data_IF_969333831023
#
_entry.id   IF_969333831023
#
_cell.length_a   1.000
_cell.length_b   1.000
_cell.length_c   1.000
_cell.angle_alpha   90.00
_cell.angle_beta   90.00
_cell.angle_gamma   90.00
#
_symmetry.space_group_name_H-M   'P 1'
#
loop_
_entity.id
_entity.type
_entity.pdbx_description
1 polymer ?
#
# COMPACT_ATOMS: atom_id res chain seq x y z
N UNK A 1 3.84 -13.79 5.14
CA UNK A 1 3.83 -13.01 4.83
C UNK A 1 4.83 -12.26 4.27
N UNK A 2 4.46 -11.35 2.70
CA UNK A 2 5.68 -9.84 2.62
C UNK A 2 5.03 -9.41 2.26
N UNK A 3 5.71 -8.21 2.40
CA UNK A 3 5.60 -6.47 2.37
C UNK A 3 5.83 -6.16 0.60
N UNK A 4 5.00 -5.01 0.46
CA UNK A 4 5.04 -4.52 -1.25
C UNK A 4 6.53 -4.03 -1.12
N UNK A 5 7.22 -3.39 0.22
CA UNK A 5 8.35 -2.97 0.20
C UNK A 5 9.76 -4.14 -0.08
N UNK A 6 9.33 -5.21 0.24
CA UNK A 6 9.45 -6.47 0.42
C UNK A 6 10.29 -7.07 -1.11
N UNK A 7 8.75 -7.12 -1.65
CA UNK A 7 8.54 -7.77 -3.12
C UNK A 7 9.23 -6.98 -4.48
N UNK A 8 8.95 -5.40 -3.98
CA UNK A 8 9.57 -4.42 -5.05
C UNK A 8 10.80 -4.09 -4.35
N UNK A 9 11.96 -4.38 -3.86
CA UNK A 9 12.76 -3.90 -3.05
C UNK A 9 13.15 -2.57 -2.98
N UNK A 10 11.51 -1.74 -2.72
CA UNK A 10 11.66 -0.26 -2.29
C UNK A 10 11.99 -0.11 -0.95
N UNK A 11 12.98 1.24 -0.45
CA UNK A 11 13.21 1.29 0.64
C UNK A 11 12.16 2.40 1.02
N UNK A 12 11.02 1.50 2.03
CA UNK A 12 9.89 2.36 2.14
C UNK A 12 10.14 3.52 3.39
N UNK A 13 11.51 4.05 3.87
CA UNK A 13 11.82 5.38 4.34
C UNK A 13 11.85 6.86 3.32
N UNK A 14 12.14 5.99 2.28
CA UNK A 14 11.74 7.29 1.35
C UNK A 14 10.82 6.81 0.28
N UNK A 15 9.80 7.95 0.04
CA UNK A 15 8.49 7.65 -0.50
C UNK A 15 8.65 7.85 -2.22
N UNK A 16 9.00 6.51 -2.47
CA UNK A 16 9.13 6.26 -4.30
C UNK A 16 8.42 5.30 -4.68
N UNK A 17 7.20 5.49 -4.17
CA UNK A 17 6.06 4.46 -4.62
C UNK A 17 4.48 5.30 -4.34
N UNK A 18 4.01 5.79 -5.68
CA UNK A 18 2.38 5.65 -5.71
C UNK A 18 1.36 4.79 -5.33
N UNK A 19 -0.06 4.84 -5.04
CA UNK A 19 -0.81 4.37 -5.41
C UNK A 19 -1.22 3.64 -6.47
N UNK A 20 -1.19 4.26 -7.73
CA UNK A 20 -0.89 3.55 -9.01
C UNK A 20 -0.03 2.40 -9.29
N UNK A 21 1.14 3.03 -8.66
CA UNK A 21 2.41 1.69 -8.86
C UNK A 21 2.04 0.52 -8.10
N UNK A 22 1.47 0.72 -6.81
CA UNK A 22 1.20 -0.28 -5.76
C UNK A 22 0.01 -1.01 -6.56
N UNK A 23 -1.13 -0.80 -6.79
CA UNK A 23 -2.24 -1.09 -7.48
C UNK A 23 -1.83 -1.68 -8.33
N UNK A 24 -0.70 -1.33 -9.15
CA UNK A 24 -0.31 -2.38 -10.21
C UNK A 24 0.69 -3.37 -9.85
N UNK A 25 1.61 -3.47 -8.94
CA UNK A 25 1.89 -4.56 -8.13
C UNK A 25 0.71 -5.94 -7.54
N UNK A 26 -0.35 -5.21 -6.68
CA UNK A 26 -1.21 -6.06 -6.47
C UNK A 26 -1.78 -6.87 -7.55
N UNK A 27 -1.97 -6.37 -8.43
CA UNK A 27 -2.74 -7.24 -9.96
C UNK A 27 -1.49 -8.23 -10.45
N UNK A 28 -0.32 -7.40 -10.51
CA UNK A 28 1.03 -8.80 -11.28
C UNK A 28 1.06 -9.67 -9.69
N UNK A 29 1.17 -9.56 -8.51
CA UNK A 29 1.08 -10.78 -7.61
C UNK A 29 0.21 -11.56 -7.55
N UNK A 30 -0.96 -11.00 -7.35
CA UNK A 30 -2.31 -12.01 -7.36
C UNK A 30 -2.47 -12.07 -8.60
N UNK A 31 -3.01 -11.44 -9.37
CA UNK A 31 -3.93 -11.81 -10.66
C UNK A 31 -4.91 -11.66 -10.48
N UNK A 32 -5.43 -10.77 -9.85
CA UNK A 32 -7.20 -10.76 -8.85
C UNK A 32 -7.43 -9.83 -8.76
N UNK A 33 -8.29 -9.33 -9.72
CA UNK A 33 -8.91 -7.50 -9.42
C UNK A 33 -9.49 -7.47 -8.75
N UNK A 34 -10.04 -8.65 -7.71
CA UNK A 34 -10.89 -8.38 -5.98
C UNK A 34 -9.78 -8.31 -5.43
N UNK A 35 -8.65 -8.79 -5.15
CA UNK A 35 -7.59 -7.86 -4.04
C UNK A 35 -7.01 -6.47 -4.22
N UNK A 36 -7.04 -6.67 -5.86
CA UNK A 36 -6.88 -5.24 -6.56
C UNK A 36 -7.63 -4.01 -5.86
N UNK A 37 -9.20 -4.16 -6.29
CA UNK A 37 -9.92 -3.54 -5.76
C UNK A 37 -10.31 -3.17 -3.74
N UNK A 38 -9.74 -4.62 -3.01
CA UNK A 38 -9.44 -4.32 -2.02
C UNK A 38 -8.27 -3.34 -1.44
N UNK A 39 -7.12 -3.30 -2.24
CA UNK A 39 -5.99 -2.64 -1.84
C UNK A 39 -6.19 -1.36 -2.29
N UNK A 40 -7.32 -0.60 -3.12
CA UNK A 40 -7.93 0.62 -3.06
C UNK A 40 -8.66 1.35 -2.74
N UNK A 41 -9.56 0.33 -2.20
CA UNK A 41 -10.37 1.05 -0.55
C UNK A 41 -9.33 1.23 0.42
N UNK A 42 -8.63 0.38 0.55
CA UNK A 42 -7.31 0.57 1.97
C UNK A 42 -6.65 1.94 1.65
N UNK A 43 -6.28 2.26 -0.04
CA UNK A 43 -5.56 3.46 -0.55
C UNK A 43 -6.65 4.88 -0.01
N UNK A 44 -8.07 4.33 -0.26
CA UNK A 44 -8.78 5.48 0.24
C UNK A 44 -9.01 6.01 1.56
N UNK A 45 -9.75 4.59 1.94
CA UNK A 45 -9.33 4.66 3.78
C UNK A 45 -8.00 5.79 4.12
N UNK A 46 -7.29 5.57 4.34
CA UNK A 46 -6.03 6.07 4.39
C UNK A 46 -6.14 7.86 4.23
N UNK A 47 -6.24 7.82 2.84
CA UNK A 47 -6.49 9.54 2.42
C UNK A 47 -7.66 9.90 3.27
N UNK A 48 -8.97 8.86 3.45
CA UNK A 48 -10.37 9.80 4.28
C UNK A 48 -9.91 10.20 5.67
N UNK A 49 -9.33 8.81 6.39
CA UNK A 49 -9.15 9.32 7.71
C UNK A 49 -7.50 9.98 7.98
N UNK A 50 -7.11 10.69 7.69
CA UNK A 50 -5.65 11.00 7.81
C UNK A 50 -4.80 9.86 8.38
N UNK A 51 -4.90 8.90 7.73
CA UNK A 51 -3.88 7.68 7.93
C UNK A 51 -2.45 8.24 6.94
N UNK A 52 -1.50 8.63 7.18
CA UNK A 52 -0.22 9.69 6.35
C UNK A 52 0.94 8.82 6.57
N UNK A 53 0.97 7.48 7.68
CA UNK A 53 2.05 6.49 7.30
C UNK A 53 1.68 5.54 6.86
N UNK A 54 1.43 5.43 5.69
CA UNK A 54 0.56 4.70 4.79
C UNK A 54 1.80 4.11 3.92
N UNK A 55 3.29 3.76 4.07
CA UNK A 55 4.07 3.63 3.03
C UNK A 55 4.19 2.36 2.74
N UNK A 56 4.83 1.87 1.92
CA UNK A 56 4.91 0.05 1.32
C UNK A 56 5.60 -1.01 2.58
N UNK A 57 6.02 -0.65 3.49
CA UNK A 57 5.98 -1.99 4.59
C UNK A 57 4.45 -2.41 5.05
N UNK A 58 3.33 -1.36 5.04
CA UNK A 58 2.36 -1.46 5.88
C UNK A 58 1.33 -2.21 4.65
N UNK A 59 1.41 -2.64 3.47
CA UNK A 59 0.85 -3.45 2.37
C UNK A 59 1.34 -4.66 2.27
N UNK A 60 0.98 -5.73 2.11
CA UNK A 60 1.40 -6.78 2.55
C UNK A 60 0.47 -8.06 1.52
N UNK A 61 1.39 -9.42 0.68
CA UNK A 61 1.10 -10.43 0.68
C UNK A 61 0.46 -11.69 1.46
N UNK A 62 -0.28 -12.44 1.45
CA UNK A 62 -0.23 -13.69 2.45
C UNK A 62 -0.39 -15.02 1.22
N UNK A 63 0.20 -15.84 1.32
CA UNK A 63 0.18 -16.90 0.28
C UNK A 63 -0.70 -18.14 1.14
N UNK A 64 -1.66 -18.81 0.47
CA UNK A 64 -1.77 -20.05 0.64
C UNK A 64 -1.26 -21.50 0.69
N UNK A 65 -1.59 -22.50 1.01
CA UNK A 65 -1.53 -23.30 0.61
C UNK A 65 -1.07 -24.20 -0.51
N UNK A 66 -1.91 -23.39 -1.49
CA UNK A 66 -1.40 -24.03 -2.83
C UNK A 66 -0.77 -22.62 -3.48
N UNK A 67 -0.37 -21.76 -2.64
CA UNK A 67 0.58 -20.85 -3.73
C UNK A 67 -0.38 -19.60 -4.15
N UNK A 68 -1.40 -19.49 -3.93
CA UNK A 68 -2.12 -18.63 -4.65
C UNK A 68 -1.58 -16.97 -3.59
N UNK A 69 -1.75 -16.14 -4.19
CA UNK A 69 -1.28 -14.57 -3.29
C UNK A 69 -2.17 -14.22 -3.16
N UNK A 70 -3.07 -13.47 -1.58
CA UNK A 70 -3.28 -12.63 -1.91
C UNK A 70 -3.58 -11.47 -0.88
N UNK A 71 -4.12 -10.39 -0.97
CA UNK A 71 -3.77 -9.38 -0.22
C UNK A 71 -4.23 -9.33 1.24
N UNK A 72 -3.26 -9.00 1.96
CA UNK A 72 -3.71 -9.36 3.50
C UNK A 72 -4.45 -8.54 4.17
N UNK A 73 -5.20 -8.76 5.03
CA UNK A 73 -5.99 -8.02 5.99
C UNK A 73 -5.08 -6.85 6.48
N UNK A 74 -6.19 -5.39 6.89
CA UNK A 74 -5.54 -4.53 7.43
C UNK A 74 -5.29 -4.41 8.14
N UNK A 75 -3.89 -3.77 8.53
CA UNK A 75 -2.87 -3.47 10.18
C UNK A 75 -2.11 -1.86 10.11
N UNK A 76 -1.99 -1.29 11.44
CA UNK A 76 -1.34 -0.42 11.42
C UNK A 76 -2.20 1.35 10.72
N UNK A 77 -3.40 0.47 11.02
CA UNK A 77 -4.28 1.97 11.07
C UNK A 77 -4.40 2.50 11.77
N UNK A 78 -3.97 3.67 11.90
CA UNK A 78 -3.99 4.73 12.95
C UNK A 78 -4.27 6.14 11.97
N UNK A 79 -4.89 7.00 12.73
CA UNK A 79 -4.71 8.76 12.42
C UNK A 79 -3.00 8.76 12.57
N UNK A 80 -2.48 9.76 11.52
CA UNK A 80 -1.51 10.08 11.54
C UNK A 80 -1.23 11.32 10.70
N UNK A 81 -0.51 12.61 11.00
CA UNK A 81 -0.49 13.46 10.40
C UNK A 81 0.40 13.68 9.29
N UNK A 82 1.02 12.97 8.76
CA UNK A 82 1.91 12.77 8.37
C UNK A 82 3.11 13.65 8.91
N UNK A 83 4.88 13.36 8.12
CA UNK A 83 5.85 14.49 7.93
C UNK A 83 5.46 15.37 7.23
N UNK A 84 5.34 16.83 7.40
CA UNK A 84 4.88 18.33 7.09
C UNK A 84 3.40 17.93 6.93
N UNK A 85 2.11 17.05 6.81
CA UNK A 85 0.90 17.18 6.44
C UNK A 85 1.07 16.54 5.21
N UNK A 86 1.97 15.42 4.92
CA UNK A 86 2.19 14.80 3.07
C UNK A 86 1.93 13.14 3.94
N UNK A 87 1.48 12.88 2.94
CA UNK A 87 1.42 10.89 2.97
C UNK A 87 2.75 10.33 2.64
N UNK A 88 3.10 9.35 3.03
CA UNK A 88 4.36 8.52 2.57
C UNK A 88 4.21 7.65 1.34
N UNK A 89 2.70 7.58 0.64
CA UNK A 89 3.25 7.01 -0.64
C UNK A 89 2.17 8.47 -1.18
N UNK A 90 2.51 8.98 -2.54
CA UNK A 90 2.17 9.76 -3.42
C UNK A 90 0.65 9.52 -4.07
N UNK A 91 -0.39 10.30 -3.73
CA UNK A 91 -1.80 10.47 -3.81
C UNK A 91 -1.72 11.18 -4.85
N UNK A 92 -2.08 10.34 -6.24
CA UNK A 92 -2.01 11.03 -7.77
C UNK A 92 -1.92 12.65 -7.68
N UNK A 93 -0.34 12.80 -7.05
CA UNK A 93 0.17 13.75 -7.36
C UNK A 93 0.52 15.16 -6.19
N UNK A 94 -0.65 14.89 -5.17
CA UNK A 94 -0.82 15.91 -3.96
C UNK A 94 0.30 15.93 -2.88
N UNK A 95 1.24 14.37 -3.04
CA UNK A 95 2.33 14.81 -2.36
C UNK A 95 3.26 16.01 -2.87
N UNK A 96 3.67 16.67 -1.89
CA UNK A 96 4.50 17.71 -1.82
C UNK A 96 5.99 17.29 -1.56
N UNK A 97 7.26 17.29 -2.71
CA UNK A 97 8.38 17.01 -2.37
C UNK A 97 9.05 18.19 -1.35
#
# INVERSE_FOLDING_TARGET
>A
MRTAAGVAHADFRVPQMDYVTLLRLMQFITRDVREVLQASERCVFNVVFDNRDDHTKNFSFVMDADGRRQFSPAYDLTFNSGPGGEHRMNVSGEARP
#
